data_IF_795744068179
#
_entry.id   IF_795744068179
#
_cell.length_a   1.000
_cell.length_b   1.000
_cell.length_c   1.000
_cell.angle_alpha   90.00
_cell.angle_beta   90.00
_cell.angle_gamma   90.00
#
_symmetry.space_group_name_H-M   'P 1'
#
loop_
_entity.id
_entity.type
_entity.pdbx_description
1 polymer ?
#
# COMPACT_ATOMS: atom_id res chain seq x y z
N UNK A 1 -1.00 21.79 0.53
CA UNK A 1 -0.75 20.48 1.02
C UNK A 1 0.69 19.74 -0.39
N UNK A 2 1.55 19.79 -0.66
CA UNK A 2 2.32 19.79 -1.47
C UNK A 2 3.39 18.72 -1.27
N UNK A 3 3.60 17.52 -1.98
CA UNK A 3 4.18 16.10 -2.01
C UNK A 3 3.73 15.21 -1.88
N UNK A 4 2.52 15.18 -2.27
CA UNK A 4 2.27 13.35 -2.31
C UNK A 4 2.51 12.90 -3.74
N UNK A 5 2.80 13.57 -4.86
CA UNK A 5 3.57 12.71 -6.00
C UNK A 5 4.86 12.56 -5.69
N UNK A 6 5.68 11.44 -5.92
CA UNK A 6 6.53 10.76 -6.28
C UNK A 6 7.33 10.27 -7.32
N UNK A 7 8.18 10.76 -8.29
CA UNK A 7 8.87 10.30 -9.56
C UNK A 7 8.61 11.17 -10.85
N UNK A 8 9.26 10.18 -11.55
CA UNK A 8 9.15 11.07 -12.99
C UNK A 8 8.56 10.24 -14.18
N UNK A 9 9.02 9.29 -14.47
CA UNK A 9 8.54 8.25 -15.33
C UNK A 9 7.51 7.32 -14.78
N UNK A 10 7.87 6.67 -13.62
CA UNK A 10 7.40 6.16 -12.65
C UNK A 10 6.72 6.76 -11.74
N UNK A 11 5.25 7.51 -11.44
CA UNK A 11 5.17 8.62 -10.87
C UNK A 11 4.10 7.69 -9.66
N UNK A 12 4.63 7.89 -8.62
CA UNK A 12 3.09 7.80 -7.31
C UNK A 12 2.35 8.64 -7.16
N UNK A 13 1.14 8.36 -7.20
CA UNK A 13 0.75 9.44 -6.50
C UNK A 13 -0.26 9.57 -5.19
N UNK A 14 -0.21 9.37 -3.72
CA UNK A 14 -0.91 9.01 -2.20
C UNK A 14 -1.90 10.11 -2.22
N UNK A 15 -3.12 9.38 -1.78
CA UNK A 15 -4.17 10.18 -1.00
C UNK A 15 -4.99 9.10 0.04
N UNK A 16 -5.67 10.26 0.56
CA UNK A 16 -6.47 9.85 2.38
C UNK A 16 -5.43 10.02 3.31
N UNK A 17 -6.70 9.87 4.07
CA UNK A 17 -5.76 10.18 5.43
C UNK A 17 -5.92 8.85 6.65
N UNK A 18 -4.99 8.79 7.63
CA UNK A 18 -5.44 7.87 8.41
C UNK A 18 -6.93 7.63 9.37
N UNK A 19 -7.59 8.56 9.55
CA UNK A 19 -8.95 8.21 10.12
C UNK A 19 -10.01 8.92 8.74
N UNK A 20 -9.80 8.85 7.86
CA UNK A 20 -10.87 8.65 6.47
C UNK A 20 -11.05 7.36 5.97
N UNK A 21 -12.00 7.59 5.00
CA UNK A 21 -12.65 5.93 4.81
C UNK A 21 -11.70 5.01 4.40
N UNK A 22 -10.94 5.73 3.36
CA UNK A 22 -9.33 4.99 2.69
C UNK A 22 -8.00 5.64 3.03
N UNK A 23 -6.82 4.84 2.34
CA UNK A 23 -5.77 5.86 2.12
C UNK A 23 -5.30 4.80 0.92
N UNK A 24 -4.96 5.62 -0.19
CA UNK A 24 -4.77 5.47 -1.40
C UNK A 24 -3.34 5.49 -2.02
N UNK A 25 -3.01 5.00 -3.62
CA UNK A 25 -1.84 5.97 -4.29
C UNK A 25 -2.40 5.36 -5.70
N UNK A 26 -1.88 6.14 -6.91
CA UNK A 26 -2.06 6.05 -8.35
C UNK A 26 -0.93 6.40 -8.10
N UNK A 27 -0.49 4.86 -8.84
CA UNK A 27 0.63 4.21 -10.33
C UNK A 27 0.41 4.52 -11.53
N UNK A 28 1.13 5.32 -12.00
CA UNK A 28 1.21 6.23 -13.45
C UNK A 28 2.99 5.29 -13.91
N UNK A 29 2.96 5.07 -15.21
CA UNK A 29 4.03 4.99 -15.67
C UNK A 29 4.42 3.19 -16.24
N UNK A 30 3.50 2.23 -15.40
CA UNK A 30 3.53 0.94 -15.76
C UNK A 30 3.77 0.26 -16.62
N UNK A 31 4.59 -0.66 -17.06
CA UNK A 31 4.61 -0.78 -18.80
C UNK A 31 3.29 -1.80 -18.91
N UNK A 32 3.03 -1.86 -19.87
CA UNK A 32 2.10 -3.20 -20.43
C UNK A 32 2.73 -4.68 -20.64
N UNK A 33 1.73 -5.42 -19.49
CA UNK A 33 2.05 -6.86 -19.75
C UNK A 33 2.78 -7.20 -18.78
N UNK A 34 3.02 -6.27 -17.89
CA UNK A 34 3.26 -6.74 -16.31
C UNK A 34 2.04 -7.73 -15.69
N UNK A 35 1.88 -8.85 -15.26
CA UNK A 35 0.98 -9.34 -14.77
C UNK A 35 0.50 -8.39 -13.30
N UNK A 36 -0.06 -8.39 -12.75
CA UNK A 36 -0.33 -7.81 -11.31
C UNK A 36 -1.84 -8.69 -11.21
N UNK A 37 -1.29 -8.85 -9.73
CA UNK A 37 -2.95 -9.70 -8.98
C UNK A 37 -2.84 -8.81 -7.28
N UNK A 38 -4.33 -8.37 -7.00
CA UNK A 38 -4.57 -7.83 -5.75
C UNK A 38 -3.83 -8.82 -4.41
N UNK A 39 -3.47 -10.09 -4.74
CA UNK A 39 -3.30 -11.14 -4.10
C UNK A 39 -1.20 -11.16 -3.82
N UNK A 40 -1.35 -10.57 -4.67
CA UNK A 40 0.87 -10.28 -4.46
C UNK A 40 0.77 -8.93 -3.96
N UNK A 41 -0.37 -7.80 -3.95
CA UNK A 41 -0.16 -6.59 -3.35
C UNK A 41 -0.57 -6.85 -1.68
N UNK A 42 -1.39 -7.88 -1.68
CA UNK A 42 -2.11 -7.90 0.07
C UNK A 42 -0.72 -8.68 0.63
N UNK A 43 -0.27 -9.70 0.08
CA UNK A 43 1.48 -10.82 0.79
C UNK A 43 2.17 -9.84 1.28
N UNK A 44 2.93 -8.93 0.21
CA UNK A 44 3.39 -7.41 0.38
C UNK A 44 2.48 -6.59 1.64
N UNK A 45 1.62 -6.10 2.19
CA UNK A 45 0.98 -5.55 3.07
C UNK A 45 0.76 -6.39 4.17
N UNK A 46 0.65 -7.73 3.73
CA UNK A 46 0.30 -8.55 5.05
C UNK A 46 2.16 -8.74 5.59
N UNK A 47 2.78 -8.23 5.15
CA UNK A 47 4.61 -8.04 5.73
C UNK A 47 4.54 -7.24 6.93
N UNK A 48 3.69 -6.05 7.20
CA UNK A 48 3.60 -4.97 7.87
C UNK A 48 2.72 -5.31 9.29
N UNK A 49 1.85 -6.20 9.08
CA UNK A 49 1.03 -6.46 10.17
C UNK A 49 1.87 -7.49 11.39
N UNK A 50 2.10 -6.45 12.36
CA UNK A 50 2.30 -7.04 13.88
C UNK A 50 1.92 -8.24 14.34
N UNK A 51 2.42 -9.43 15.04
CA UNK A 51 1.97 -10.65 15.43
C UNK A 51 2.78 -11.95 14.48
N UNK A 52 3.75 -11.34 13.80
CA UNK A 52 4.57 -12.48 13.24
C UNK A 52 5.70 -13.59 14.24
N UNK A 53 5.78 -12.68 15.77
CA UNK A 53 6.70 -13.81 17.03
C UNK A 53 6.11 -13.02 17.94
N UNK A 54 5.69 -13.75 18.75
CA UNK A 54 5.65 -13.64 20.26
C UNK A 54 5.54 -12.45 21.11
N UNK A 55 6.52 -11.74 20.50
CA UNK A 55 7.31 -10.35 21.43
C UNK A 55 6.03 -9.14 20.86
N UNK A 56 5.40 -9.34 19.62
CA UNK A 56 4.38 -8.10 19.22
C UNK A 56 3.34 -8.10 20.00
N UNK A 57 2.45 -7.05 19.92
CA UNK A 57 1.11 -6.73 20.18
C UNK A 57 0.03 -7.54 19.58
N UNK A 58 -0.84 -7.52 19.90
CA UNK A 58 -2.24 -8.45 19.52
C UNK A 58 -2.83 -7.77 18.57
N UNK A 59 -2.47 -6.81 18.24
CA UNK A 59 -3.06 -5.52 16.81
C UNK A 59 -3.31 -6.11 15.60
N UNK A 60 -4.74 -6.66 15.60
CA UNK A 60 -4.95 -6.72 14.12
C UNK A 60 -4.93 -5.40 12.99
N UNK A 61 -4.43 -5.61 11.94
CA UNK A 61 -4.57 -4.75 10.99
C UNK A 61 -5.27 -5.81 9.71
N UNK A 62 -6.59 -5.44 9.21
CA UNK A 62 -7.50 -5.84 8.56
C UNK A 62 -7.26 -5.06 7.18
N UNK A 63 -6.36 -4.44 7.33
CA UNK A 63 -6.75 -3.64 5.56
C UNK A 63 -6.32 -4.76 4.25
N UNK A 64 -6.96 -4.19 3.46
CA UNK A 64 -7.53 -5.28 2.28
C UNK A 64 -7.28 -4.50 0.84
N UNK A 65 -6.74 -5.00 -0.13
CA UNK A 65 -6.48 -3.78 -1.71
C UNK A 65 -7.07 -4.75 -2.59
#
# INVERSE_FOLDING_TARGET
>A
MTGNFMGERFVTASFGESHGQCIGTLIDGCPAGLPLSKEEVQSDLDLRKPGRAAIYTGRKEEDEV
#
